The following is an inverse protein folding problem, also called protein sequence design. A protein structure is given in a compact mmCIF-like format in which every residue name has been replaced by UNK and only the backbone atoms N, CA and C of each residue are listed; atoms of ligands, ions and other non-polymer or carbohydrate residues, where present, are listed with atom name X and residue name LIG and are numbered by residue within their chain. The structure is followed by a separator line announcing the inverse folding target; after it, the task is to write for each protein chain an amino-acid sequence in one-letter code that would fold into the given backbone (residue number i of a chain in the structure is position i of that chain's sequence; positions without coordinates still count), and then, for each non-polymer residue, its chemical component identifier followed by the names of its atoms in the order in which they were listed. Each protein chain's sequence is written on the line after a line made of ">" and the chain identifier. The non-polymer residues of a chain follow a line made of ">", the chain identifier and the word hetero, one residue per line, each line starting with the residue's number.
data_IF_208450169863
#
_entry.id   IF_208450169863
#
_cell.length_a   1.000
_cell.length_b   1.000
_cell.length_c   1.000
_cell.angle_alpha   90.00
_cell.angle_beta   90.00
_cell.angle_gamma   90.00
#
_symmetry.space_group_name_H-M   'P 1'
#
loop_
_entity.id
_entity.type
_entity.pdbx_description
1 polymer ?
#
# COMPACT_ATOMS: atom_id res chain seq x y z
N UNK A 1 -2.85 13.64 -11.92
CA UNK A 1 -3.48 13.62 -10.62
C UNK A 1 -4.54 13.01 -10.16
N UNK A 2 -4.43 11.79 -9.51
CA UNK A 2 -5.23 10.59 -9.21
C UNK A 2 -6.57 10.95 -8.38
N UNK A 3 -5.57 10.58 -6.97
CA UNK A 3 -6.26 10.45 -5.35
C UNK A 3 -7.02 11.14 -5.23
N UNK A 4 -7.08 12.83 -5.13
CA UNK A 4 -8.28 13.56 -5.17
C UNK A 4 -9.28 13.54 -6.09
N UNK A 5 -9.28 12.77 -6.77
CA UNK A 5 -10.54 12.59 -7.78
C UNK A 5 -10.63 11.30 -7.38
N UNK A 6 -10.21 9.83 -7.24
CA UNK A 6 -10.93 8.71 -6.53
C UNK A 6 -11.52 8.87 -5.43
N UNK A 7 -10.69 10.23 -4.44
CA UNK A 7 -11.32 10.29 -3.02
C UNK A 7 -12.34 10.69 -3.08
N UNK A 8 -13.09 11.27 -4.71
CA UNK A 8 -14.66 11.47 -4.24
C UNK A 8 -15.47 11.00 -4.13
N UNK A 9 -15.14 9.77 -4.32
CA UNK A 9 -16.24 8.06 -4.84
C UNK A 9 -15.85 6.90 -3.48
N UNK A 10 -14.40 6.63 -3.17
CA UNK A 10 -13.92 5.76 -2.87
C UNK A 10 -12.99 6.58 -1.70
N UNK A 11 -12.80 5.49 -0.66
CA UNK A 11 -11.66 5.72 0.47
C UNK A 11 -10.64 5.31 -0.38
N UNK A 12 -9.83 6.18 -0.45
CA UNK A 12 -8.28 5.95 -0.71
C UNK A 12 -7.03 6.02 0.26
N UNK A 13 -6.19 5.10 -0.22
CA UNK A 13 -5.31 4.90 0.79
C UNK A 13 -3.77 4.98 -0.06
N UNK A 14 -2.83 5.59 -0.17
CA UNK A 14 -2.10 5.94 -0.62
C UNK A 14 -0.75 5.35 0.25
N UNK A 15 0.34 4.11 -0.22
CA UNK A 15 0.60 3.20 1.04
C UNK A 15 2.36 3.49 0.61
N UNK A 16 3.04 3.76 1.63
CA UNK A 16 4.58 3.88 0.86
C UNK A 16 5.04 2.48 1.68
N UNK A 17 5.34 1.50 0.35
CA UNK A 17 6.35 0.19 0.51
C UNK A 17 7.35 0.70 1.77
N UNK A 18 7.67 -0.71 2.40
CA UNK A 18 9.34 -0.66 3.10
C UNK A 18 9.74 -0.80 1.88
N UNK A 19 11.15 0.44 2.77
CA UNK A 19 12.45 1.17 1.96
C UNK A 19 12.44 2.46 1.09
N UNK A 20 10.79 2.87 1.13
CA UNK A 20 10.49 3.74 0.59
C UNK A 20 9.58 4.92 1.42
N UNK A 21 9.65 6.33 0.68
CA UNK A 21 9.18 7.22 1.45
C UNK A 21 9.29 7.21 2.61
N UNK A 22 8.37 7.14 3.28
CA UNK A 22 7.90 7.90 5.06
C UNK A 22 7.96 5.98 5.78
N UNK A 23 7.99 5.39 5.00
CA UNK A 23 8.23 4.20 5.92
C UNK A 23 9.52 3.74 6.22
N UNK A 24 9.87 2.34 7.15
CA UNK A 24 11.08 2.23 7.59
C UNK A 24 11.85 1.24 6.25
N UNK A 25 13.31 1.89 6.60
CA UNK A 25 14.71 1.45 5.57
C UNK A 25 15.55 0.22 6.05
N UNK A 26 14.53 -0.83 6.07
CA UNK A 26 14.84 -1.85 7.16
C UNK A 26 16.63 -2.54 6.06
N UNK A 27 17.32 -2.68 6.90
CA UNK A 27 18.30 -2.78 6.31
C UNK A 27 18.55 -5.30 6.08
N UNK A 28 17.36 -4.80 5.05
CA UNK A 28 17.33 -6.41 4.66
C UNK A 28 17.16 -6.39 3.05
N UNK A 29 17.48 -7.81 2.28
CA UNK A 29 17.43 -8.19 1.07
C UNK A 29 16.14 -7.59 0.62
N UNK A 30 15.37 -7.04 -0.08
CA UNK A 30 14.43 -6.46 -0.57
C UNK A 30 13.85 -7.50 -1.91
N UNK A 31 12.77 -7.76 -1.77
CA UNK A 31 12.33 -8.84 -3.36
C UNK A 31 10.59 -8.03 -3.41
N UNK A 32 10.03 -8.72 -3.95
CA UNK A 32 8.54 -8.57 -4.37
C UNK A 32 7.17 -8.93 -3.13
N UNK A 33 8.29 -10.03 -2.69
CA UNK A 33 7.12 -10.94 -1.48
C UNK A 33 6.91 -10.18 -0.91
N UNK A 34 8.22 -9.31 0.19
CA UNK A 34 8.18 -8.51 1.07
C UNK A 34 7.01 -7.37 0.94
N UNK A 35 6.86 -7.00 -0.14
CA UNK A 35 5.81 -5.44 -0.88
C UNK A 35 4.60 -6.31 -0.79
N UNK A 36 4.14 -7.42 -1.51
CA UNK A 36 3.22 -8.31 -1.68
C UNK A 36 2.73 -8.83 0.08
N UNK A 37 3.37 -8.90 0.60
CA UNK A 37 2.81 -9.19 2.07
C UNK A 37 2.50 -8.50 2.84
N UNK A 38 3.33 -6.93 2.43
CA UNK A 38 2.94 -5.71 3.33
C UNK A 38 1.36 -5.24 2.97
N UNK A 39 1.20 -5.60 1.65
CA UNK A 39 -0.21 -4.70 1.19
C UNK A 39 -1.15 -5.70 1.63
N UNK A 40 -0.91 -7.79 1.70
CA UNK A 40 -1.89 -8.20 2.07
C UNK A 40 -2.07 -8.44 3.28
N UNK A 41 -1.45 -7.57 4.68
CA UNK A 41 -1.48 -7.53 6.33
C UNK A 41 -2.37 -5.98 5.68
N UNK A 42 -1.67 -5.19 5.37
CA UNK A 42 -2.64 -3.89 4.92
C UNK A 42 -3.52 -4.23 4.79
N UNK A 43 -4.59 -4.83 3.77
CA UNK A 43 -5.31 -5.08 3.42
C UNK A 43 -6.47 -5.81 4.51
N UNK A 44 -5.95 -6.97 5.36
CA UNK A 44 -6.66 -7.74 6.44
C UNK A 44 -6.65 -6.96 7.40
N UNK A 45 -5.64 -6.17 7.76
CA UNK A 45 -5.57 -5.51 8.99
C UNK A 45 -6.32 -4.39 9.16
N UNK A 46 -6.34 -3.62 8.36
CA UNK A 46 -6.51 -1.84 8.02
C UNK A 46 -7.38 -1.13 7.30
N UNK A 47 -7.60 -2.47 6.05
CA UNK A 47 -8.84 -2.05 5.03
C UNK A 47 -9.96 -3.05 5.33
N UNK A 48 -10.12 -3.94 5.76
CA UNK A 48 -11.07 -5.03 6.54
C UNK A 48 -12.04 -4.99 5.71
N UNK A 49 -12.00 -4.82 4.16
CA UNK A 49 -13.09 -4.51 2.93
C UNK A 49 -12.62 -4.95 1.76
N UNK A 50 -13.45 -5.75 1.09
CA UNK A 50 -13.12 -5.55 -0.49
C UNK A 50 -12.93 -4.22 -1.31
N UNK A 51 -11.42 -4.27 -2.07
CA UNK A 51 -10.58 -3.17 -2.04
C UNK A 51 -9.72 -3.67 -3.54
N UNK A 52 -9.59 -2.85 -4.65
CA UNK A 52 -9.25 -2.34 -5.95
C UNK A 52 -7.55 -1.82 -5.45
N UNK A 53 -6.72 -3.14 -5.95
CA UNK A 53 -5.49 -2.20 -5.82
C UNK A 53 -4.62 -1.68 -7.48
N UNK A 54 -4.08 -0.93 -7.69
CA UNK A 54 -3.48 0.28 -8.33
C UNK A 54 -2.03 -0.18 -7.69
N UNK A 55 -1.38 -0.36 -9.12
CA UNK A 55 -0.06 0.13 -8.93
C UNK A 55 0.89 0.49 -10.21
N UNK A 56 2.39 0.69 -9.91
CA UNK A 56 2.86 1.69 -11.37
C UNK A 56 4.16 1.08 -11.42
#
# INVERSE_FOLDING_TARGET
>A
YNIPELSKKHKVYAVDLLGFGWSEKALIEYDATIWSDQVADFLSEIVKAPAVLVGN
#
